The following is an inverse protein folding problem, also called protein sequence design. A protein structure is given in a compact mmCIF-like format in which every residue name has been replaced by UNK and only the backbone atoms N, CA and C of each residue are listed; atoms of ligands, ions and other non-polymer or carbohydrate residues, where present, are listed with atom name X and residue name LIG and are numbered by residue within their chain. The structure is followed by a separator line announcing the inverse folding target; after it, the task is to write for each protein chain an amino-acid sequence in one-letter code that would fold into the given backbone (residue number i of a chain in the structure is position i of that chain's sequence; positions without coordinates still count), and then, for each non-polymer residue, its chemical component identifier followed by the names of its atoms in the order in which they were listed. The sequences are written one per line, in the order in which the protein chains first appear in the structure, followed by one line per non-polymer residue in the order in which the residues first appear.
data_IF_403380796200
#
_entry.id   IF_403380796200
#
_cell.length_a   1.000
_cell.length_b   1.000
_cell.length_c   1.000
_cell.angle_alpha   90.00
_cell.angle_beta   90.00
_cell.angle_gamma   90.00
#
_symmetry.space_group_name_H-M   'P 1'
#
loop_
_entity.id
_entity.type
_entity.pdbx_description
1 polymer ?
#
# COMPACT_ATOMS: atom_id res chain seq x y z
N UNK A 1 -2.29 -7.91 7.83
CA UNK A 1 -1.74 -5.99 7.75
C UNK A 1 -2.55 -5.30 8.73
N UNK A 2 -2.08 -3.82 9.40
CA UNK A 2 -2.78 -3.08 10.06
C UNK A 2 -2.75 -1.54 9.68
N UNK A 3 -3.86 -0.89 9.88
CA UNK A 3 -3.85 0.63 9.36
C UNK A 3 -2.34 1.41 9.93
N UNK A 4 -1.87 1.35 9.61
CA UNK A 4 -0.69 2.75 10.11
C UNK A 4 0.83 1.78 9.81
N UNK A 5 0.01 0.15 9.51
CA UNK A 5 1.79 -0.50 8.98
C UNK A 5 2.78 0.10 8.02
N UNK A 6 3.54 0.15 7.97
CA UNK A 6 4.62 0.35 6.63
C UNK A 6 4.82 -0.79 6.15
N UNK A 7 4.91 -0.82 4.73
CA UNK A 7 5.25 -2.07 3.56
C UNK A 7 5.65 -1.50 2.53
N UNK A 8 5.82 -2.55 1.36
CA UNK A 8 6.05 -2.05 0.30
C UNK A 8 4.69 -3.04 -0.73
N UNK A 9 4.59 -1.91 -1.45
CA UNK A 9 3.48 -2.15 -2.63
C UNK A 9 3.73 -1.88 -4.30
N UNK A 10 3.67 -3.15 -4.64
CA UNK A 10 4.35 -3.18 -6.28
C UNK A 10 3.20 -2.18 -7.21
N UNK A 11 4.14 -1.61 -7.62
CA UNK A 11 3.41 -0.58 -9.01
C UNK A 11 4.54 -0.61 -10.47
N UNK A 12 4.12 -1.13 -11.39
CA UNK A 12 4.80 -1.27 -12.68
C UNK A 12 6.23 -2.43 -12.77
N UNK A 13 6.43 -3.24 -11.77
CA UNK A 13 7.05 -4.14 -11.84
C UNK A 13 8.20 -3.30 -10.96
N UNK A 14 8.13 -2.78 -10.17
CA UNK A 14 9.09 -1.81 -9.31
C UNK A 14 8.01 -2.25 -7.56
N UNK A 15 8.64 -2.07 -6.24
CA UNK A 15 8.28 -1.87 -5.25
C UNK A 15 8.37 -0.66 -3.99
N UNK A 16 7.71 0.01 -3.97
CA UNK A 16 7.01 0.96 -3.96
C UNK A 16 7.27 1.20 -2.24
N UNK A 17 7.68 2.09 -0.85
CA UNK A 17 7.13 2.10 0.55
C UNK A 17 5.93 2.66 0.44
N UNK A 18 5.25 2.11 1.44
CA UNK A 18 3.75 2.31 1.73
C UNK A 18 3.48 2.33 3.06
N UNK A 19 2.36 3.35 2.86
CA UNK A 19 1.81 2.77 4.41
C UNK A 19 0.46 2.64 4.33
N UNK A 20 -0.40 1.32 5.03
CA UNK A 20 -1.76 1.29 4.81
C UNK A 20 -2.54 2.16 5.66
N UNK A 21 -3.54 2.73 5.10
CA UNK A 21 -4.33 3.83 5.60
C UNK A 21 -5.95 3.02 6.40
N UNK A 22 -6.36 2.40 5.21
CA UNK A 22 -7.50 1.34 5.23
C UNK A 22 -7.54 0.36 5.12
N UNK A 23 -8.38 -0.49 5.38
CA UNK A 23 -8.55 -1.69 5.41
C UNK A 23 -10.42 -2.34 5.32
N UNK A 24 -10.26 -2.93 4.05
CA UNK A 24 -11.59 -3.08 3.96
C UNK A 24 -11.71 -4.37 2.79
N UNK A 25 -12.56 -5.60 3.45
CA UNK A 25 -12.51 -6.54 2.64
C UNK A 25 -11.95 -7.51 2.04
N UNK A 26 -10.35 -7.53 2.77
CA UNK A 26 -9.13 -8.36 2.28
C UNK A 26 -8.63 -7.52 1.13
N UNK A 27 -8.86 -5.96 0.84
CA UNK A 27 -8.24 -4.94 0.36
C UNK A 27 -7.45 -4.12 1.13
N UNK A 28 -6.55 -3.16 0.92
CA UNK A 28 -5.91 -2.30 1.76
C UNK A 28 -5.55 -0.95 0.79
N UNK A 29 -5.91 0.25 1.48
CA UNK A 29 -6.41 1.49 0.65
C UNK A 29 -4.76 1.80 1.52
N UNK A 30 -3.96 2.41 0.07
CA UNK A 30 -2.56 2.74 0.76
C UNK A 30 -1.74 4.00 0.27
N UNK A 31 -1.05 4.40 0.36
CA UNK A 31 -0.22 5.40 0.43
C UNK A 31 1.20 5.51 0.32
N UNK A 32 1.29 5.71 -1.07
CA UNK A 32 3.17 5.75 -1.39
C UNK A 32 4.16 6.81 -0.71
N UNK A 33 5.37 6.35 0.11
CA UNK A 33 5.36 7.54 0.72
C UNK A 33 6.67 8.39 0.24
N UNK A 34 6.32 9.61 0.20
CA UNK A 34 6.62 10.77 -0.40
C UNK A 34 6.03 11.00 -1.93
N UNK A 35 5.15 10.69 -2.10
CA UNK A 35 4.28 10.78 -3.49
C UNK A 35 3.15 11.45 -2.68
N UNK A 36 1.97 12.09 -3.89
CA UNK A 36 0.91 12.87 -3.40
C UNK A 36 0.10 11.89 -3.12
N UNK A 37 -1.52 12.21 -2.40
CA UNK A 37 -2.32 11.31 -1.98
C UNK A 37 -3.40 10.95 -3.56
N UNK A 38 -2.73 11.93 -4.14
CA UNK A 38 -3.60 11.92 -6.17
C UNK A 38 -3.00 10.06 -6.60
N UNK A 39 -1.86 9.09 -5.71
CA UNK A 39 -1.31 8.15 -6.16
C UNK A 39 -1.98 7.15 -5.02
N UNK A 40 -2.88 7.82 -4.44
CA UNK A 40 -3.26 6.20 -3.39
C UNK A 40 -4.44 6.04 -3.97
N UNK A 41 -4.21 4.36 -3.90
CA UNK A 41 -5.04 3.26 -4.53
C UNK A 41 -5.41 2.17 -3.25
N UNK A 42 -6.46 1.77 -3.77
CA UNK A 42 -6.90 0.34 -2.99
C UNK A 42 -6.04 -0.98 -3.48
N UNK A 43 -5.43 -1.82 -2.91
CA UNK A 43 -4.94 -3.14 -4.27
C UNK A 43 -5.30 -4.07 -2.94
N UNK A 44 -4.75 -5.03 -3.32
CA UNK A 44 -4.62 -6.74 -2.55
C UNK A 44 -3.65 -7.34 -2.19
N UNK A 45 -3.50 -7.88 -1.17
CA UNK A 45 -2.41 -8.72 -0.90
C UNK A 45 -0.98 -9.26 -1.90
N UNK A 46 -1.85 -9.67 -3.03
CA UNK A 46 -0.34 -10.11 -3.98
C UNK A 46 0.49 -8.93 -4.07
N UNK A 47 0.00 -7.90 -3.88
CA UNK A 47 0.68 -6.56 -4.31
C UNK A 47 1.57 -6.00 -2.92
N UNK A 48 1.26 -6.79 -1.95
CA UNK A 48 1.76 -6.04 -0.57
C UNK A 48 3.08 -6.95 -0.16
N UNK A 49 4.09 -6.49 0.35
CA UNK A 49 5.39 -7.20 1.02
C UNK A 49 5.51 -6.80 2.24
N UNK A 50 5.43 -7.41 3.30
CA UNK A 50 6.21 -6.90 4.32
C UNK A 50 7.83 -6.22 4.58
N UNK A 51 7.78 -5.33 5.05
CA UNK A 51 9.68 -5.12 5.32
C UNK A 51 9.91 -5.95 6.40
#
# INVERSE_FOLDING_TARGET
FATGQQVKVEWNGGWWDALIREIHGGKYFIHYVGFDSSWDEWVDDSRIQNL
#
